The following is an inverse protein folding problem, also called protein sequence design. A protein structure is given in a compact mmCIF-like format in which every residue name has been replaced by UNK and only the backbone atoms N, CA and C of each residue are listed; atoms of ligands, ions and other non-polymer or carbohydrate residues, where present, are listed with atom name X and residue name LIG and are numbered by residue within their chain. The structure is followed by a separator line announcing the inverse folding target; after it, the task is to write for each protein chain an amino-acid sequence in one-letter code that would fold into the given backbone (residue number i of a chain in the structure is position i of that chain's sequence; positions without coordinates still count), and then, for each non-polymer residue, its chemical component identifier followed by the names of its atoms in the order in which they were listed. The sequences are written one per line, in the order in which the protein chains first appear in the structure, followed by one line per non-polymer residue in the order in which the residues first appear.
data_IF_506454944836
#
_entry.id   IF_506454944836
#
_cell.length_a   1.000
_cell.length_b   1.000
_cell.length_c   1.000
_cell.angle_alpha   90.00
_cell.angle_beta   90.00
_cell.angle_gamma   90.00
#
_symmetry.space_group_name_H-M   'P 1'
#
loop_
_entity.id
_entity.type
_entity.pdbx_description
1 polymer ?
#
# COMPACT_ATOMS: atom_id res chain seq x y z
N UNK A 1 1.74 14.10 -31.51
CA UNK A 1 1.19 13.33 -30.80
C UNK A 1 2.06 12.98 -28.98
N UNK A 2 2.91 13.08 -28.94
CA UNK A 2 4.49 13.25 -27.70
C UNK A 2 3.39 13.91 -27.07
N UNK A 3 4.07 15.28 -27.34
CA UNK A 3 3.44 16.61 -26.29
C UNK A 3 1.61 16.52 -26.11
N UNK A 4 1.10 16.04 -26.67
CA UNK A 4 -0.72 15.41 -26.18
C UNK A 4 -0.29 14.57 -25.20
N UNK A 5 0.13 13.59 -25.26
CA UNK A 5 0.28 12.16 -24.48
C UNK A 5 0.69 13.35 -23.46
N UNK A 6 2.08 14.08 -23.35
CA UNK A 6 2.72 14.48 -21.95
C UNK A 6 1.89 15.51 -21.74
N UNK A 7 1.11 16.05 -22.08
CA UNK A 7 0.29 17.42 -22.08
C UNK A 7 -1.12 16.19 -20.47
N UNK A 8 -1.28 15.29 -20.84
CA UNK A 8 -2.51 14.43 -20.10
C UNK A 8 -1.48 13.47 -19.51
N UNK A 9 -0.55 13.64 -19.27
CA UNK A 9 0.41 12.83 -18.07
C UNK A 9 -0.24 13.62 -17.66
N UNK A 10 0.65 15.39 -17.38
CA UNK A 10 0.71 16.12 -16.91
C UNK A 10 -0.77 16.57 -16.08
N UNK A 11 -1.60 16.73 -16.98
CA UNK A 11 -3.05 16.71 -16.14
C UNK A 11 -3.45 15.55 -15.60
N UNK A 12 -2.90 14.21 -15.84
CA UNK A 12 -3.36 13.28 -15.01
C UNK A 12 -2.90 13.28 -13.34
N UNK A 13 -1.27 13.63 -13.53
CA UNK A 13 -0.78 13.77 -11.91
C UNK A 13 -1.19 14.78 -11.27
N UNK A 14 -1.50 15.85 -11.74
CA UNK A 14 -2.77 17.30 -10.70
C UNK A 14 -3.82 16.99 -11.01
N UNK A 15 -5.00 16.17 -11.18
CA UNK A 15 -6.13 16.23 -11.01
C UNK A 15 -6.13 14.67 -9.82
N UNK A 16 -5.19 14.13 -10.04
CA UNK A 16 -5.29 13.00 -8.88
C UNK A 16 -4.80 13.40 -7.56
N UNK A 17 -4.48 14.77 -7.29
CA UNK A 17 -4.36 14.63 -6.20
C UNK A 17 -5.51 15.25 -5.00
N UNK A 18 -5.02 15.08 -3.77
CA UNK A 18 -6.27 15.30 -2.71
C UNK A 18 -6.34 17.06 -2.74
N UNK A 19 -7.16 17.46 -2.59
CA UNK A 19 -7.65 18.86 -2.54
C UNK A 19 -6.77 19.29 -1.22
N UNK A 20 -6.37 21.13 -1.36
CA UNK A 20 -5.83 21.47 -0.13
C UNK A 20 -6.37 21.56 1.22
N UNK A 21 -8.09 21.92 0.80
CA UNK A 21 -9.10 21.90 1.85
C UNK A 21 -9.43 20.41 2.54
N UNK A 22 -9.17 19.28 1.95
CA UNK A 22 -9.30 17.82 2.42
C UNK A 22 -7.57 17.31 3.50
N UNK A 23 -6.67 18.08 2.86
CA UNK A 23 -5.32 17.91 3.62
C UNK A 23 -5.59 19.12 4.67
N UNK A 24 -5.92 19.68 4.56
CA UNK A 24 -6.10 20.80 5.68
C UNK A 24 -6.82 20.46 6.93
N UNK A 25 -8.21 19.86 7.15
CA UNK A 25 -8.65 19.36 7.60
C UNK A 25 -8.76 18.36 8.52
N UNK A 26 -8.16 17.03 7.78
CA UNK A 26 -7.46 16.07 7.53
C UNK A 26 -6.28 16.36 8.87
N UNK A 27 -5.60 17.34 8.94
CA UNK A 27 -4.03 17.48 8.98
C UNK A 27 -4.39 18.01 10.89
N UNK A 28 -6.01 18.80 10.79
CA UNK A 28 -6.67 19.53 11.75
C UNK A 28 -7.05 18.64 12.59
N UNK A 29 -7.84 17.65 12.38
CA UNK A 29 -8.30 16.36 12.74
C UNK A 29 -7.17 15.48 13.63
N UNK A 30 -6.27 15.35 12.79
CA UNK A 30 -5.29 14.55 13.33
C UNK A 30 -4.19 15.23 14.87
N UNK A 31 -4.29 16.54 14.23
CA UNK A 31 -3.85 17.42 15.29
C UNK A 31 -4.44 17.48 17.00
N UNK A 32 -5.75 17.73 16.53
CA UNK A 32 -6.20 17.46 17.59
C UNK A 32 -6.73 15.97 18.45
N UNK A 33 -6.28 15.00 17.06
CA UNK A 33 -5.96 13.43 18.09
C UNK A 33 -5.27 13.39 18.82
N UNK A 34 -3.66 13.82 18.44
CA UNK A 34 -2.19 13.65 18.92
C UNK A 34 -2.56 14.88 20.05
N UNK A 35 -3.18 16.03 20.24
CA UNK A 35 -3.19 16.33 21.11
C UNK A 35 -4.31 16.31 22.68
N UNK A 36 -5.11 15.32 22.44
CA UNK A 36 -5.63 14.52 23.51
C UNK A 36 -4.61 13.33 23.73
N UNK A 37 -4.11 12.31 23.07
CA UNK A 37 -2.95 11.57 23.48
C UNK A 37 -1.70 12.35 24.22
N UNK A 38 -1.15 13.48 23.76
CA UNK A 38 -0.64 13.79 24.63
C UNK A 38 -1.05 14.41 26.10
N UNK A 39 -2.12 14.75 26.23
CA UNK A 39 -2.80 14.85 27.47
C UNK A 39 -2.86 13.90 28.59
N UNK A 40 -3.21 12.51 27.67
CA UNK A 40 -4.03 11.36 28.12
C UNK A 40 -2.95 10.48 28.44
N UNK A 41 -2.24 10.31 27.44
CA UNK A 41 -0.99 9.27 27.50
C UNK A 41 -0.16 9.25 28.36
N UNK A 42 -0.03 8.09 29.01
CA UNK A 42 1.52 7.44 30.11
C UNK A 42 2.91 7.83 29.36
N UNK A 43 2.89 7.88 28.26
CA UNK A 43 3.98 8.21 27.38
C UNK A 43 4.08 9.45 26.98
N UNK A 44 5.77 10.08 27.09
CA UNK A 44 5.59 11.68 26.98
C UNK A 44 5.59 12.02 25.25
N UNK A 45 4.64 11.92 24.64
CA UNK A 45 4.48 12.52 23.45
C UNK A 45 4.94 13.80 22.96
N UNK A 46 6.15 13.74 22.56
CA UNK A 46 6.90 14.76 22.46
C UNK A 46 6.22 16.15 21.33
N UNK A 47 6.49 15.36 20.13
CA UNK A 47 6.14 15.75 18.82
C UNK A 47 5.57 14.62 18.23
N UNK A 48 4.90 15.03 16.78
CA UNK A 48 4.37 14.66 15.78
C UNK A 48 4.32 14.81 14.71
N UNK A 49 4.69 14.33 13.73
CA UNK A 49 4.54 14.48 12.25
C UNK A 49 3.67 14.35 11.04
N UNK A 50 3.10 14.77 10.22
CA UNK A 50 2.67 14.16 9.48
C UNK A 50 3.34 13.67 8.07
N UNK A 51 3.89 12.57 7.34
CA UNK A 51 4.53 12.06 6.59
C UNK A 51 3.92 11.70 5.61
N UNK A 52 4.24 10.45 5.21
CA UNK A 52 3.85 9.97 3.68
C UNK A 52 3.69 10.51 2.43
N UNK A 53 2.32 10.00 1.86
CA UNK A 53 1.98 10.83 0.19
C UNK A 53 2.26 12.33 0.91
N UNK A 54 1.36 12.86 1.58
CA UNK A 54 0.79 14.03 2.09
C UNK A 54 1.84 15.15 2.55
N UNK A 55 2.50 14.21 3.91
CA UNK A 55 3.76 14.83 4.11
C UNK A 55 5.32 15.19 2.66
N UNK A 56 5.09 14.63 2.00
CA UNK A 56 5.91 14.43 0.41
C UNK A 56 5.21 15.62 -0.53
N UNK A 57 3.70 15.87 -0.18
CA UNK A 57 3.10 16.21 -1.43
C UNK A 57 3.11 15.48 -2.47
N UNK A 58 3.42 14.23 -2.51
CA UNK A 58 2.77 13.04 -3.45
C UNK A 58 1.91 12.31 -3.64
N UNK A 59 0.65 13.33 -3.22
CA UNK A 59 -0.55 12.52 -2.97
C UNK A 59 -1.03 11.88 -4.08
N UNK A 60 -2.22 10.94 -4.14
CA UNK A 60 -3.02 10.36 -5.07
C UNK A 60 -4.59 10.40 -4.49
N UNK A 61 -5.84 9.96 -4.83
CA UNK A 61 -6.87 10.14 -4.59
C UNK A 61 -6.87 8.96 -3.34
N UNK A 62 -6.47 8.16 -3.42
CA UNK A 62 -6.38 7.02 -2.25
C UNK A 62 -4.81 7.38 -1.22
N UNK A 63 -4.42 8.06 -1.17
CA UNK A 63 -3.19 8.72 -0.48
C UNK A 63 -3.80 8.78 1.11
N UNK A 64 -3.52 7.74 2.12
CA UNK A 64 -3.56 7.86 3.26
C UNK A 64 -2.96 9.31 4.06
N UNK A 65 -3.14 9.34 5.61
CA UNK A 65 -2.37 10.03 6.37
C UNK A 65 -1.41 8.99 7.37
N UNK A 66 -0.12 9.58 7.04
CA UNK A 66 0.89 8.79 7.59
C UNK A 66 1.28 10.03 8.89
N UNK A 67 0.63 9.21 10.45
CA UNK A 67 1.05 9.80 11.90
C UNK A 67 2.26 9.61 12.27
N UNK A 68 3.07 10.19 12.48
CA UNK A 68 4.54 9.95 12.82
C UNK A 68 4.64 10.32 14.26
N UNK A 69 4.68 9.66 15.81
CA UNK A 69 4.85 10.41 16.65
C UNK A 69 6.22 9.86 17.48
N UNK A 70 6.56 11.10 17.98
CA UNK A 70 7.92 10.90 18.10
C UNK A 70 8.01 10.94 20.18
N UNK A 71 8.27 10.09 20.91
CA UNK A 71 8.14 9.57 21.95
C UNK A 71 9.14 9.40 23.06
N UNK A 72 9.44 10.53 23.76
CA UNK A 72 10.65 10.40 25.24
C UNK A 72 10.59 9.01 25.48
N UNK A 73 11.97 8.94 26.02
CA UNK A 73 12.10 7.58 27.29
C UNK A 73 11.38 6.15 26.85
N UNK A 74 11.84 5.94 25.31
CA UNK A 74 10.74 4.41 25.12
C UNK A 74 11.96 3.39 24.44
N UNK A 75 11.46 2.40 24.45
CA UNK A 75 12.68 1.25 23.78
C UNK A 75 11.59 0.57 22.91
N UNK A 76 12.21 0.09 21.62
CA UNK A 76 11.77 -0.70 20.79
C UNK A 76 11.61 -2.40 21.33
N UNK A 77 10.83 -3.25 21.26
CA UNK A 77 9.14 -2.70 20.59
C UNK A 77 8.02 -2.30 21.05
N UNK A 78 7.93 -1.31 19.97
CA UNK A 78 6.90 -0.20 20.27
C UNK A 78 5.42 -0.83 20.28
N UNK A 79 5.16 -2.37 20.99
CA UNK A 79 3.59 -2.69 20.73
C UNK A 79 2.94 -1.72 22.07
N UNK A 80 3.89 -1.91 23.28
CA UNK A 80 2.84 -1.43 24.26
C UNK A 80 2.35 -0.45 24.14
N UNK A 81 2.74 0.62 23.78
CA UNK A 81 2.95 1.86 23.52
C UNK A 81 1.47 2.18 22.65
N UNK A 82 1.92 1.48 20.93
CA UNK A 82 0.55 1.28 20.40
C UNK A 82 -0.40 0.96 20.90
N UNK A 83 -0.73 -0.06 21.81
CA UNK A 83 -1.70 -0.97 22.65
C UNK A 83 -2.21 0.66 22.95
N UNK A 84 -1.75 1.34 23.76
CA UNK A 84 -1.91 2.44 25.12
C UNK A 84 -2.32 3.36 24.39
N UNK A 85 -1.74 4.28 22.99
CA UNK A 85 -3.05 4.86 22.13
C UNK A 85 -4.13 4.45 21.37
N UNK A 86 -4.02 2.73 21.28
CA UNK A 86 -5.19 2.15 20.96
C UNK A 86 -6.52 2.27 21.78
N UNK A 87 -6.19 2.15 23.05
CA UNK A 87 -6.92 2.07 24.45
C UNK A 87 -7.73 3.50 24.53
N UNK A 88 -6.55 4.55 24.49
CA UNK A 88 -6.85 5.84 24.28
C UNK A 88 -7.83 6.39 23.45
N UNK A 89 -7.60 5.97 22.29
CA UNK A 89 -8.64 6.52 21.26
C UNK A 89 -9.73 6.03 21.26
N UNK A 90 -10.15 4.72 21.87
CA UNK A 90 -11.69 3.84 22.15
C UNK A 90 -11.97 4.95 23.25
N UNK A 91 -11.41 5.16 24.47
CA UNK A 91 -12.03 5.75 25.69
C UNK A 91 -12.27 6.76 25.65
N UNK A 92 -11.25 8.07 24.60
CA UNK A 92 -11.79 9.28 24.65
C UNK A 92 -12.69 9.66 23.61
N UNK A 93 -13.50 9.03 23.23
CA UNK A 93 -14.81 9.34 21.81
C UNK A 93 -15.87 10.49 22.60
N UNK A 94 -16.21 11.12 21.60
CA UNK A 94 -15.86 11.62 20.90
C UNK A 94 -14.63 12.72 20.99
N UNK A 95 -13.82 12.89 19.67
CA UNK A 95 -12.38 13.89 20.24
C UNK A 95 -12.85 15.42 20.12
N UNK A 96 -13.23 16.24 20.87
CA UNK A 96 -13.29 17.74 20.99
C UNK A 96 -15.01 17.52 20.62
N UNK A 97 -15.61 16.47 21.28
CA UNK A 97 -17.10 17.15 21.02
C UNK A 97 -18.00 15.88 19.81
N UNK A 98 -17.18 16.06 18.57
CA UNK A 98 -17.33 16.01 17.42
C UNK A 98 -16.00 14.73 16.55
N UNK A 99 -15.16 14.49 16.76
CA UNK A 99 -14.40 13.77 15.90
C UNK A 99 -14.54 12.24 16.11
N UNK A 100 -14.68 11.42 15.08
CA UNK A 100 -14.82 9.99 15.99
C UNK A 100 -13.49 9.25 15.54
N UNK A 101 -12.97 7.84 15.96
CA UNK A 101 -12.05 7.49 15.36
C UNK A 101 -12.18 5.59 15.83
N UNK A 102 -12.09 5.57 14.51
CA UNK A 102 -12.50 3.75 14.35
C UNK A 102 -10.90 2.74 13.89
N UNK A 103 -10.62 2.56 15.07
CA UNK A 103 -9.37 1.51 14.56
C UNK A 103 -9.40 -0.02 13.69
N UNK A 104 -8.90 0.15 12.63
CA UNK A 104 -9.17 -0.66 11.69
C UNK A 104 -8.07 -1.85 12.03
N UNK A 105 -6.83 -1.54 12.52
CA UNK A 105 -5.39 -2.86 12.15
C UNK A 105 -4.55 -2.04 13.99
N UNK A 106 -4.11 -3.25 14.38
CA UNK A 106 -3.27 -3.17 15.17
C UNK A 106 -2.04 -3.67 15.03
N UNK A 107 -0.97 -3.45 14.61
CA UNK A 107 0.16 -4.35 14.54
C UNK A 107 1.16 -3.85 15.51
N UNK A 108 2.48 -4.69 15.45
CA UNK A 108 2.98 -4.61 16.80
C UNK A 108 4.14 -3.02 16.35
N UNK A 109 4.03 -2.16 14.99
CA UNK A 109 4.52 -0.87 14.07
C UNK A 109 3.59 -0.06 14.08
N UNK A 110 2.59 -0.27 13.51
CA UNK A 110 1.44 0.74 13.12
C UNK A 110 0.10 0.42 13.77
N UNK A 111 -0.65 0.91 13.57
CA UNK A 111 -1.75 1.29 14.08
C UNK A 111 -2.41 2.10 13.03
N UNK A 112 -3.72 1.50 12.42
CA UNK A 112 -4.30 2.00 11.07
C UNK A 112 -6.07 2.40 11.81
N UNK A 113 -6.24 3.92 11.54
CA UNK A 113 -7.58 3.77 12.07
C UNK A 113 -8.36 4.86 11.05
N UNK A 114 -9.80 4.90 11.03
CA UNK A 114 -10.18 5.94 10.27
C UNK A 114 -10.95 6.75 10.73
N UNK A 115 -9.91 8.15 10.80
CA UNK A 115 -10.79 9.61 11.60
C UNK A 115 -12.03 9.95 10.94
N UNK A 116 -13.22 10.42 11.10
CA UNK A 116 -13.78 10.74 10.79
C UNK A 116 -14.60 12.68 11.56
N UNK A 117 -14.72 13.83 10.38
CA UNK A 117 -14.93 14.80 10.93
C UNK A 117 -16.54 15.28 9.74
N UNK A 118 -17.70 15.38 10.68
CA UNK A 118 -19.01 15.59 9.59
C UNK A 118 -19.21 14.08 9.08
N UNK A 119 -19.14 14.82 7.40
CA UNK A 119 -19.26 13.74 6.09
C UNK A 119 -17.50 13.00 5.66
N UNK A 120 -17.10 13.63 6.37
CA UNK A 120 -15.70 12.93 5.51
C UNK A 120 -14.77 12.30 6.49
N UNK A 121 -14.07 11.48 6.12
CA UNK A 121 -13.55 10.19 6.40
C UNK A 121 -11.60 10.33 6.61
N UNK A 122 -11.17 10.08 7.10
CA UNK A 122 -9.58 10.25 6.55
C UNK A 122 -8.85 9.21 7.32
N UNK A 123 -8.37 8.09 6.30
CA UNK A 123 -7.65 6.94 6.92
C UNK A 123 -5.84 7.28 7.24
N UNK A 124 -5.87 6.63 8.64
CA UNK A 124 -4.79 7.31 9.16
C UNK A 124 -3.63 6.42 9.55
N UNK A 125 -2.42 5.85 9.47
CA UNK A 125 -1.84 4.96 10.34
C UNK A 125 -0.64 6.01 11.09
N UNK A 126 -1.00 5.85 12.01
CA UNK A 126 0.14 5.55 13.49
C UNK A 126 1.08 5.22 13.67
N UNK A 127 2.42 5.76 13.27
CA UNK A 127 3.46 4.84 13.76
C UNK A 127 4.39 5.54 14.80
N UNK A 128 4.83 4.94 15.57
CA UNK A 128 5.43 5.29 16.72
C UNK A 128 7.42 5.81 16.79
N UNK A 129 8.33 6.16 17.17
CA UNK A 129 9.67 6.26 17.18
C UNK A 129 9.81 6.71 18.05
N UNK A 130 11.00 6.29 19.11
CA UNK A 130 11.93 6.92 20.12
C UNK A 130 12.44 8.36 19.59
N UNK A 131 11.96 9.51 20.45
CA UNK A 131 12.53 11.03 20.21
C UNK A 131 14.11 11.05 20.55
N UNK A 132 15.01 11.28 19.46
CA UNK A 132 16.02 11.47 19.65
C UNK A 132 16.62 13.12 19.95
N UNK A 133 15.54 13.93 19.14
CA UNK A 133 15.97 15.34 18.97
C UNK A 133 15.32 16.20 20.18
N UNK A 134 15.83 15.59 21.28
CA UNK A 134 15.19 16.77 22.35
C UNK A 134 16.03 17.82 22.95
N UNK A 135 15.75 18.72 23.30
CA UNK A 135 16.29 20.00 23.34
C UNK A 135 17.75 19.86 23.21
N UNK A 136 17.68 18.36 24.49
CA UNK A 136 19.09 18.34 25.51
C UNK A 136 20.17 17.63 24.22
N UNK A 137 19.69 16.84 23.87
CA UNK A 137 20.49 16.50 22.82
C UNK A 137 21.08 17.27 21.61
N UNK A 138 20.41 17.70 20.91
CA UNK A 138 20.03 19.05 20.14
C UNK A 138 21.75 19.80 20.72
N UNK A 139 21.58 20.58 22.17
CA UNK A 139 22.39 20.67 22.74
C UNK A 139 23.88 20.15 22.91
N UNK A 140 23.58 19.44 23.09
CA UNK A 140 25.00 18.20 23.64
C UNK A 140 25.58 18.26 21.85
N UNK A 141 25.06 17.83 20.87
CA UNK A 141 25.52 17.59 19.67
C UNK A 141 26.35 18.55 18.76
N UNK A 142 25.98 20.17 19.31
CA UNK A 142 26.01 20.99 18.58
C UNK A 142 25.83 21.28 17.10
N UNK A 143 24.49 20.43 16.96
CA UNK A 143 23.81 20.23 15.78
C UNK A 143 22.75 20.77 15.73
N UNK A 144 22.18 21.98 15.06
CA UNK A 144 20.70 22.19 14.88
C UNK A 144 19.71 22.10 14.09
N UNK A 145 19.85 20.73 13.73
CA UNK A 145 18.99 19.49 12.48
C UNK A 145 18.85 19.06 13.76
N UNK A 146 17.38 18.96 13.71
CA UNK A 146 16.63 17.59 14.54
C UNK A 146 16.58 16.88 13.68
N UNK A 147 16.44 16.70 12.60
CA UNK A 147 16.01 15.73 11.92
C UNK A 147 17.36 14.71 11.16
N UNK A 148 18.41 15.68 11.10
CA UNK A 148 19.57 15.02 11.04
C UNK A 148 20.23 14.09 12.48
N UNK A 149 19.73 14.63 13.58
CA UNK A 149 20.04 14.22 14.60
C UNK A 149 19.20 12.71 14.91
N UNK A 150 17.63 12.96 14.59
CA UNK A 150 17.02 11.97 14.45
C UNK A 150 17.91 10.99 14.13
N UNK A 151 17.77 11.39 12.30
CA UNK A 151 18.43 10.55 11.60
C UNK A 151 19.26 9.58 11.92
N UNK A 152 20.73 10.17 12.64
CA UNK A 152 21.81 9.16 12.72
C UNK A 152 21.46 8.57 14.22
N UNK A 153 20.72 9.15 15.35
CA UNK A 153 20.54 8.10 16.03
C UNK A 153 19.75 6.69 16.17
N UNK A 154 18.89 7.02 14.59
CA UNK A 154 18.05 5.81 14.57
C UNK A 154 18.88 5.33 13.52
N UNK A 155 19.86 5.04 12.29
CA UNK A 155 20.87 4.30 12.00
C UNK A 155 21.96 3.29 13.08
N UNK A 156 22.37 4.64 14.35
CA UNK A 156 23.01 4.04 15.06
C UNK A 156 22.15 2.38 15.78
N UNK A 157 20.88 2.95 16.29
CA UNK A 157 20.04 1.48 16.61
C UNK A 157 19.93 0.44 15.08
N UNK A 158 19.07 0.94 14.41
CA UNK A 158 19.24 -0.10 12.72
C UNK A 158 20.88 -0.83 13.01
N UNK A 159 21.46 -0.03 13.15
CA UNK A 159 23.23 -0.54 12.81
C UNK A 159 23.60 -2.05 13.70
N UNK A 160 22.85 -1.55 15.30
CA UNK A 160 23.30 -2.77 15.87
C UNK A 160 22.14 -4.19 16.33
N UNK A 161 21.09 -3.95 15.24
CA UNK A 161 20.09 -4.99 14.95
C UNK A 161 19.62 -4.95 13.35
N UNK A 162 20.70 -4.89 12.38
CA UNK A 162 19.88 -5.45 10.90
C UNK A 162 19.71 -6.12 10.51
N UNK A 163 19.28 -7.54 10.84
CA UNK A 163 18.26 -8.31 10.27
C UNK A 163 16.99 -8.28 10.67
N UNK A 164 16.52 -7.80 11.80
CA UNK A 164 15.51 -7.95 12.15
C UNK A 164 14.56 -6.65 11.90
N UNK A 165 14.99 -5.88 11.97
CA UNK A 165 14.40 -4.03 12.59
C UNK A 165 14.58 -3.12 11.66
N UNK A 166 15.54 -3.44 10.19
CA UNK A 166 15.63 -2.08 9.37
C UNK A 166 14.23 -1.66 9.10
N UNK A 167 13.22 -1.79 8.65
CA UNK A 167 12.16 -1.68 8.42
C UNK A 167 11.06 -1.56 9.83
N UNK A 168 11.45 -2.14 10.73
CA UNK A 168 10.79 -1.65 11.74
C UNK A 168 10.84 -0.46 12.96
N UNK A 169 11.88 0.25 12.25
CA UNK A 169 12.51 1.34 12.88
C UNK A 169 11.86 2.50 11.86
N UNK A 170 11.51 2.38 11.10
CA UNK A 170 11.27 3.04 9.80
C UNK A 170 10.22 4.60 9.93
N UNK A 171 9.78 4.74 11.22
CA UNK A 171 9.03 5.43 11.79
C UNK A 171 10.32 7.13 11.98
N UNK A 172 11.32 6.57 12.63
CA UNK A 172 12.37 7.68 12.94
C UNK A 172 13.16 8.04 11.71
N UNK A 173 12.71 7.45 10.68
CA UNK A 173 13.46 8.06 9.50
C UNK A 173 12.29 8.60 9.08
N UNK A 174 11.36 8.69 8.84
CA UNK A 174 9.92 9.73 8.17
C UNK A 174 10.19 10.68 7.72
N UNK A 175 11.25 11.94 8.90
CA UNK A 175 11.06 13.09 8.56
C UNK A 175 12.19 13.27 7.52
N UNK A 176 13.32 12.47 7.56
CA UNK A 176 14.16 12.42 6.63
C UNK A 176 13.97 12.15 5.13
N UNK A 177 13.49 11.17 4.96
CA UNK A 177 13.11 10.65 3.56
C UNK A 177 11.87 12.05 3.31
N UNK A 178 10.47 12.33 3.92
CA UNK A 178 10.02 13.29 3.46
C UNK A 178 10.59 14.53 2.97
N UNK A 179 11.80 15.15 3.94
CA UNK A 179 12.68 16.00 3.26
C UNK A 179 13.46 15.70 2.31
N UNK A 180 14.03 14.16 2.00
CA UNK A 180 14.64 13.76 0.78
C UNK A 180 13.00 14.35 -0.95
N UNK A 181 12.06 13.70 -0.47
CA UNK A 181 11.23 13.65 -1.69
C UNK A 181 10.80 14.91 -1.86
N UNK A 182 10.53 16.17 -0.86
CA UNK A 182 9.95 17.68 -1.20
C UNK A 182 11.43 18.14 -1.62
N UNK A 183 12.87 17.94 -1.58
CA UNK A 183 14.03 18.50 -2.34
C UNK A 183 13.53 18.11 -3.59
N UNK A 184 12.85 17.51 -4.27
CA UNK A 184 12.50 16.99 -5.68
C UNK A 184 11.90 18.50 -6.43
N UNK A 185 11.86 18.44 -7.62
CA UNK A 185 11.10 19.77 -8.53
C UNK A 185 9.66 19.05 -8.89
N UNK A 186 8.87 20.14 -9.22
CA UNK A 186 7.96 19.63 -9.34
C UNK A 186 7.13 18.58 -10.73
N UNK A 187 8.52 18.90 -11.70
CA UNK A 187 8.39 18.13 -12.72
C UNK A 187 8.57 16.07 -11.86
N UNK A 188 9.47 16.33 -11.36
CA UNK A 188 9.67 14.67 -9.90
C UNK A 188 8.51 14.51 -9.71
N UNK A 189 7.94 15.42 -8.94
CA UNK A 189 6.96 15.28 -8.30
C UNK A 189 5.46 14.12 -8.69
N UNK A 190 5.07 15.16 -10.24
CA UNK A 190 4.41 14.87 -10.99
C UNK A 190 4.55 13.15 -11.34
N UNK A 191 5.94 12.91 -11.95
CA UNK A 191 6.25 11.78 -12.01
C UNK A 191 6.14 10.84 -11.06
N UNK A 192 6.30 10.91 -9.86
CA UNK A 192 5.83 9.85 -8.58
C UNK A 192 4.77 9.83 -8.82
N UNK A 193 3.11 10.98 -8.75
CA UNK A 193 2.38 10.94 -8.88
C UNK A 193 1.61 9.74 -10.07
N UNK A 194 2.60 9.90 -11.29
CA UNK A 194 2.02 8.63 -12.23
C UNK A 194 2.23 7.49 -12.23
N UNK A 195 3.59 7.67 -11.00
CA UNK A 195 3.61 5.77 -11.32
C UNK A 195 2.83 5.35 -9.79
N UNK A 196 2.71 5.61 -9.03
CA UNK A 196 1.82 5.59 -7.87
C UNK A 196 0.28 5.08 -8.51
N UNK A 197 -0.14 6.57 -9.22
CA UNK A 197 -1.43 5.80 -10.32
C UNK A 197 -1.18 4.42 -11.27
N UNK A 198 -0.51 4.46 -11.93
CA UNK A 198 0.02 3.35 -12.35
C UNK A 198 0.17 2.04 -11.94
N UNK A 199 0.52 1.98 -10.56
CA UNK A 199 0.89 0.88 -9.39
C UNK A 199 -0.18 0.56 -8.85
N UNK A 200 -1.35 1.23 -8.24
CA UNK A 200 -2.83 0.91 -8.04
C UNK A 200 -3.83 0.83 -8.62
N UNK A 201 -2.99 0.69 -10.00
CA UNK A 201 -4.14 0.02 -10.60
C UNK A 201 -3.58 -1.32 -11.64
N UNK A 202 -2.90 -1.53 -10.91
CA UNK A 202 -1.97 -3.43 -11.22
C UNK A 202 -2.36 -3.79 -9.93
N UNK A 203 -3.34 -3.21 -8.98
CA UNK A 203 -3.85 -4.23 -7.76
C UNK A 203 -3.02 -4.51 -7.24
N UNK A 204 -1.28 -4.70 -7.29
CA UNK A 204 -0.15 -5.50 -7.15
C UNK A 204 0.06 -4.81 -5.22
N UNK A 205 -0.01 -5.69 -4.32
CA UNK A 205 0.18 -5.61 -2.52
C UNK A 205 1.20 -6.14 -2.51
N UNK A 206 2.85 -5.15 -2.89
CA UNK A 206 3.36 -5.48 -2.23
C UNK A 206 3.77 -4.67 -1.05
N UNK A 207 4.37 -5.34 0.28
CA UNK A 207 5.05 -4.30 1.42
C UNK A 207 6.08 -3.18 0.79
N UNK A 208 6.52 -2.49 1.04
CA UNK A 208 7.07 -1.14 0.62
C UNK A 208 7.11 -0.58 -0.91
N UNK A 209 6.56 -1.41 -1.47
CA UNK A 209 6.42 -0.90 -3.58
C UNK A 209 6.45 0.23 -3.80
N UNK A 210 5.55 0.80 -2.69
CA UNK A 210 5.00 2.44 -3.42
C UNK A 210 6.79 2.97 -3.18
N UNK A 211 7.82 3.21 -1.90
CA UNK A 211 8.68 3.71 -2.14
C UNK A 211 10.12 3.28 -2.95
N UNK A 212 9.76 2.06 -3.52
CA UNK A 212 10.89 1.96 -4.50
C UNK A 212 10.64 2.30 -5.78
N UNK A 213 9.09 2.19 -6.30
CA UNK A 213 8.53 3.00 -7.03
C UNK A 213 8.72 4.61 -7.47
N UNK A 214 8.59 5.15 -5.97
CA UNK A 214 8.93 6.95 -5.71
C UNK A 214 9.79 6.87 -6.07
N UNK A 215 11.52 5.99 -5.82
CA UNK A 215 12.82 6.44 -5.60
C UNK A 215 13.31 6.24 -7.32
N UNK A 216 12.73 5.44 -7.94
CA UNK A 216 13.25 4.63 -9.65
C UNK A 216 12.51 6.14 -9.89
N UNK A 217 11.11 6.90 -9.66
CA UNK A 217 10.49 7.86 -10.62
C UNK A 217 11.33 8.66 -9.99
N UNK A 218 11.94 9.14 -9.15
CA UNK A 218 13.42 10.23 -8.67
C UNK A 218 14.57 10.32 -9.36
N UNK A 219 14.93 8.78 -9.41
CA UNK A 219 16.13 8.49 -10.60
C UNK A 219 16.30 9.20 -12.11
N UNK A 220 14.56 8.56 -12.40
CA UNK A 220 14.14 8.98 -13.82
C UNK A 220 14.17 10.17 -14.24
N UNK A 221 13.08 10.96 -12.88
CA UNK A 221 13.69 12.66 -12.93
C UNK A 221 14.26 13.32 -12.83
N UNK A 222 15.28 13.12 -12.04
CA UNK A 222 16.89 14.02 -11.84
C UNK A 222 17.60 13.30 -13.50
N UNK A 223 17.24 12.31 -13.96
CA UNK A 223 17.75 12.13 -15.51
C UNK A 223 17.35 12.98 -16.54
N UNK A 224 15.46 13.24 -16.48
CA UNK A 224 15.14 13.76 -17.24
C UNK A 224 15.19 15.55 -17.08
N UNK A 225 15.27 15.75 -16.09
CA UNK A 225 15.70 17.40 -15.37
C UNK A 225 17.09 18.45 -16.02
N UNK A 226 17.62 17.24 -16.71
CA UNK A 226 18.80 17.96 -17.96
C UNK A 226 18.52 17.97 -19.14
N UNK A 227 17.06 17.79 -19.17
CA UNK A 227 16.29 18.07 -20.86
C UNK A 227 16.22 19.53 -20.87
N UNK A 228 16.33 20.27 -21.60
CA UNK A 228 15.31 21.65 -21.80
C UNK A 228 13.77 21.15 -22.05
N UNK A 229 14.05 20.36 -22.79
CA UNK A 229 12.38 19.87 -23.10
C UNK A 229 12.46 18.35 -22.43
N UNK A 230 11.70 18.73 -21.17
CA UNK A 230 11.42 17.34 -20.09
C UNK A 230 10.19 16.99 -20.63
N UNK A 231 10.28 15.48 -20.23
CA UNK A 231 8.82 14.74 -20.74
C UNK A 231 8.16 13.89 -19.64
N UNK A 232 7.32 14.23 -19.00
CA UNK A 232 7.04 13.16 -18.53
C UNK A 232 6.64 11.58 -18.82
N UNK A 233 6.82 11.44 -20.69
CA UNK A 233 6.23 10.81 -21.35
C UNK A 233 7.26 9.62 -21.11
N UNK A 234 8.90 10.52 -21.81
CA UNK A 234 10.04 10.11 -21.85
C UNK A 234 10.41 9.37 -20.34
N UNK A 235 10.01 10.07 -19.74
CA UNK A 235 10.34 9.61 -18.04
C UNK A 235 9.36 8.60 -17.15
N UNK A 236 8.57 8.37 -17.93
CA UNK A 236 7.91 6.84 -17.77
C UNK A 236 8.16 6.04 -18.06
N UNK A 237 8.66 6.06 -19.63
CA UNK A 237 9.03 4.99 -20.59
C UNK A 237 10.08 4.79 -19.66
N UNK A 238 11.21 5.36 -19.90
CA UNK A 238 12.35 4.86 -18.78
C UNK A 238 12.20 4.25 -17.56
N UNK A 239 11.38 4.71 -16.67
CA UNK A 239 11.18 4.20 -15.78
C UNK A 239 10.68 2.33 -15.40
N UNK A 240 9.52 2.56 -16.95
CA UNK A 240 9.19 1.18 -17.23
C UNK A 240 10.52 0.48 -17.51
N UNK A 241 11.05 0.79 -18.26
CA UNK A 241 12.51 -0.03 -19.06
C UNK A 241 13.62 0.08 -17.52
N UNK A 242 13.22 0.38 -16.39
CA UNK A 242 14.16 -0.14 -15.51
C UNK A 242 13.48 -1.25 -14.58
N UNK A 243 12.21 -0.94 -14.77
CA UNK A 243 11.28 -2.09 -13.97
C UNK A 243 11.34 -3.27 -15.04
N UNK A 244 11.47 -3.41 -15.94
CA UNK A 244 11.52 -5.03 -17.22
C UNK A 244 12.77 -5.08 -16.65
N UNK A 245 13.58 -4.33 -16.89
CA UNK A 245 14.92 -5.10 -15.92
C UNK A 245 15.32 -5.09 -14.52
N UNK A 246 14.77 -5.21 -13.66
CA UNK A 246 14.34 -5.18 -12.42
C UNK A 246 15.85 -6.04 -11.74
N UNK A 247 15.91 -6.87 -12.15
CA UNK A 247 17.03 -7.71 -11.46
C UNK A 247 18.52 -7.11 -11.87
N UNK A 248 18.61 -6.29 -12.74
CA UNK A 248 20.19 -4.87 -13.01
C UNK A 248 19.69 -4.23 -12.34
N UNK A 249 18.05 -3.58 -11.23
CA UNK A 249 18.56 -2.56 -11.61
C UNK A 249 19.40 -2.01 -10.15
N UNK A 250 20.17 -1.09 -10.18
CA UNK A 250 21.24 -0.35 -9.43
C UNK A 250 21.00 1.58 -9.46
N UNK A 251 19.96 1.43 -7.92
CA UNK A 251 19.69 2.98 -7.69
C UNK A 251 20.18 2.81 -6.04
N UNK A 252 21.09 3.86 -6.18
CA UNK A 252 21.97 4.53 -4.86
C UNK A 252 22.11 5.89 -4.92
N UNK A 253 21.92 6.40 -4.19
CA UNK A 253 21.66 7.98 -4.01
C UNK A 253 22.67 8.34 -2.64
N UNK A 254 24.05 7.72 -3.06
CA UNK A 254 25.08 8.40 -2.32
C UNK A 254 25.59 9.39 -1.52
N UNK A 255 24.49 10.37 -2.02
CA UNK A 255 25.14 12.07 -1.50
C UNK A 255 23.72 12.24 -0.39
N UNK A 256 23.21 10.99 -0.17
CA UNK A 256 22.18 11.16 0.49
C UNK A 256 22.77 10.49 2.00
N UNK A 257 24.01 9.54 1.89
CA UNK A 257 24.47 8.98 3.59
C UNK A 257 25.68 9.73 3.77
N UNK A 258 25.15 10.49 4.29
CA UNK A 258 25.87 12.29 4.95
C UNK A 258 26.59 11.41 6.17
N UNK A 259 26.19 10.57 6.78
CA UNK A 259 27.36 9.95 7.79
C UNK A 259 28.38 8.79 8.15
N UNK A 260 29.14 8.68 7.63
CA UNK A 260 30.64 8.44 7.37
C UNK A 260 30.54 6.80 8.16
N UNK A 261 30.04 6.90 9.21
CA UNK A 261 29.74 5.37 10.30
C UNK A 261 28.66 4.63 9.46
N UNK A 262 27.52 5.44 8.71
CA UNK A 262 26.82 4.74 8.13
C UNK A 262 26.69 5.07 6.69
N UNK A 263 27.86 4.16 5.96
CA UNK A 263 27.60 4.48 4.54
C UNK A 263 27.24 2.74 3.78
N UNK A 264 26.87 3.17 2.75
CA UNK A 264 26.23 1.79 1.81
C UNK A 264 27.04 0.78 1.82
N UNK A 265 26.91 -0.34 1.90
CA UNK A 265 27.74 -1.70 1.42
C UNK A 265 27.89 -1.71 -0.08
N UNK A 266 29.06 -1.11 -0.38
CA UNK A 266 29.14 -1.98 -2.53
C UNK A 266 28.68 -2.89 -2.53
N UNK A 267 29.27 -3.65 -1.67
CA UNK A 267 29.19 -5.24 -2.10
C UNK A 267 27.10 -6.06 -2.25
N UNK A 268 26.89 -4.91 -2.05
CA UNK A 268 24.98 -5.18 -2.08
C UNK A 268 24.79 -6.15 -3.25
N UNK A 269 24.58 -7.02 -3.15
CA UNK A 269 23.83 -7.83 -4.66
C UNK A 269 22.57 -7.32 -5.38
N UNK A 270 22.51 -7.13 -6.85
CA UNK A 270 21.70 -6.54 -7.53
C UNK A 270 20.75 -7.46 -7.45
N UNK A 271 19.07 -7.20 -7.44
CA UNK A 271 18.84 -6.20 -7.37
C UNK A 271 19.28 -4.83 -6.29
N UNK A 272 19.21 -3.69 -6.61
CA UNK A 272 19.10 -2.72 -5.15
C UNK A 272 18.74 -1.19 -5.45
N UNK A 273 17.55 -1.37 -4.65
CA UNK A 273 16.83 0.21 -5.02
C UNK A 273 17.01 0.61 -3.56
N UNK A 274 18.37 1.49 -2.82
CA UNK A 274 18.45 1.79 -1.99
C UNK A 274 17.92 2.85 -1.58
N UNK A 275 16.82 2.87 0.10
CA UNK A 275 16.78 3.88 0.70
C UNK A 275 17.96 4.95 1.02
N UNK A 276 17.08 6.06 0.24
CA UNK A 276 18.60 7.09 0.20
C UNK A 276 18.39 7.52 1.71
N UNK A 277 17.72 7.41 2.85
CA UNK A 277 18.04 7.70 3.71
C UNK A 277 18.27 6.26 4.91
N UNK A 278 18.45 5.56 4.56
CA UNK A 278 18.80 4.06 5.04
C UNK A 278 19.44 3.04 4.16
N UNK A 279 20.99 3.90 4.65
CA UNK A 279 22.04 2.51 3.67
C UNK A 279 22.28 1.05 4.03
N UNK A 280 21.03 0.58 4.96
CA UNK A 280 20.70 -0.74 5.18
C UNK A 280 19.57 -1.15 4.79
N UNK A 281 18.94 -0.70 3.97
CA UNK A 281 17.40 -0.61 3.25
C UNK A 281 17.43 -0.96 1.55
N UNK A 282 17.60 -2.35 1.62
CA UNK A 282 17.33 -2.15 0.13
C UNK A 282 16.02 -3.04 -0.33
N UNK A 283 15.31 -2.15 -1.12
CA UNK A 283 13.94 -2.19 -1.28
C UNK A 283 13.41 -3.27 -2.16
N UNK A 284 14.12 -3.53 -3.15
CA UNK A 284 14.49 -4.87 -3.92
C UNK A 284 14.17 -6.30 -3.08
N UNK A 285 14.45 -6.14 -2.49
CA UNK A 285 14.70 -7.48 -1.09
C UNK A 285 12.97 -7.74 -0.86
N UNK A 286 12.51 -6.90 -1.02
CA UNK A 286 10.75 -6.87 -0.63
C UNK A 286 10.26 -7.59 -1.33
N UNK A 287 10.71 -7.68 -2.55
CA UNK A 287 9.73 -7.97 -3.93
C UNK A 287 9.88 -9.49 -4.10
N UNK A 288 8.82 -10.12 -3.68
CA UNK A 288 8.17 -11.63 -4.36
C UNK A 288 8.85 -11.63 -5.77
N UNK A 289 9.63 -13.25 -6.34
CA UNK A 289 9.97 -13.66 -7.29
C UNK A 289 8.51 -13.14 -8.54
N UNK A 290 7.16 -14.09 -8.03
CA UNK A 290 6.44 -13.78 -8.69
C UNK A 290 5.49 -12.26 -8.85
N UNK A 291 5.85 -11.62 -7.95
CA UNK A 291 5.61 -10.34 -8.05
C UNK A 291 6.35 -9.21 -9.02
N UNK A 292 7.79 -9.78 -8.96
CA UNK A 292 8.53 -9.18 -9.98
C UNK A 292 8.42 -9.71 -11.02
N UNK A 293 7.79 -10.77 -11.42
CA UNK A 293 7.38 -11.29 -13.06
C UNK A 293 6.34 -10.72 -13.67
N UNK A 294 5.23 -10.36 -12.81
CA UNK A 294 4.14 -9.55 -13.06
C UNK A 294 4.88 -8.21 -13.57
N UNK A 295 5.16 -7.66 -12.49
CA UNK A 295 5.75 -6.06 -12.40
C UNK A 295 6.41 -5.95 -13.73
N UNK A 296 7.46 -6.82 -13.65
CA UNK A 296 8.28 -6.82 -15.60
C UNK A 296 7.01 -6.77 -16.65
N UNK A 297 6.06 -8.11 -16.66
CA UNK A 297 5.34 -7.97 -17.60
C UNK A 297 4.05 -6.75 -17.96
N UNK A 298 3.72 -6.22 -16.71
CA UNK A 298 2.87 -4.96 -17.13
C UNK A 298 3.35 -3.60 -17.09
N UNK A 299 5.08 -3.53 -17.10
CA UNK A 299 5.90 -2.87 -17.74
C UNK A 299 6.50 -3.06 -19.25
N UNK A 300 6.38 -3.94 -19.56
CA UNK A 300 6.76 -4.46 -21.14
C UNK A 300 4.78 -4.21 -21.80
N UNK A 301 3.79 -4.91 -21.11
CA UNK A 301 3.10 -4.32 -21.74
C UNK A 301 2.73 -2.73 -21.76
N UNK A 302 2.84 -2.12 -20.94
CA UNK A 302 2.43 -0.46 -20.68
C UNK A 302 3.74 0.24 -21.98
N UNK A 303 5.06 -0.07 -22.11
CA UNK A 303 5.25 0.12 -23.12
C UNK A 303 4.88 -0.02 -24.54
N UNK A 304 4.42 -1.30 -24.80
CA UNK A 304 3.97 -1.54 -26.40
C UNK A 304 2.80 -0.77 -26.09
N UNK A 305 1.98 -0.77 -25.10
CA UNK A 305 0.68 0.23 -25.18
C UNK A 305 1.05 1.85 -25.64
N UNK A 306 1.84 2.37 -24.97
CA UNK A 306 2.54 3.61 -25.39
C UNK A 306 3.13 3.47 -26.99
N UNK A 307 3.89 2.85 -28.05
CA UNK A 307 4.63 2.27 -28.92
C UNK A 307 3.19 2.29 -29.95
N UNK A 308 2.14 1.65 -29.70
CA UNK A 308 1.10 1.06 -30.53
C UNK A 308 -0.10 2.09 -30.52
N UNK A 309 -0.43 3.58 -29.57
CA UNK A 309 -0.89 4.35 -29.44
C UNK A 309 -0.73 5.60 -30.64
N UNK A 310 -1.49 5.06 -31.82
CA UNK A 310 -1.44 5.60 -33.14
C UNK A 310 -2.95 7.04 -32.60
N UNK A 311 -3.80 6.52 -31.91
CA UNK A 311 -4.96 7.27 -31.21
C UNK A 311 -5.43 8.00 -29.72
N UNK A 312 -6.19 8.99 -30.12
CA UNK A 312 -6.82 9.91 -28.79
C UNK A 312 -6.82 9.25 -28.00
N UNK A 313 -6.96 8.01 -27.41
CA UNK A 313 -7.74 7.06 -26.17
C UNK A 313 -6.92 6.63 -25.11
N UNK A 314 -5.45 8.04 -25.44
CA UNK A 314 -4.63 7.26 -24.04
C UNK A 314 -4.53 7.00 -22.87
N UNK A 315 -5.12 8.11 -21.79
CA UNK A 315 -5.23 7.49 -20.47
C UNK A 315 -5.83 5.94 -20.45
N UNK A 316 -6.85 5.73 -20.72
CA UNK A 316 -7.50 4.76 -20.84
C UNK A 316 -6.89 3.34 -20.98
N UNK A 317 -5.86 3.74 -22.31
CA UNK A 317 -5.12 2.04 -22.69
C UNK A 317 -4.20 1.93 -22.07
N UNK A 318 -3.43 2.80 -21.35
CA UNK A 318 -1.85 2.57 -20.84
C UNK A 318 -2.46 2.03 -19.63
N UNK A 319 -3.88 2.32 -18.63
CA UNK A 319 -3.62 2.06 -17.54
C UNK A 319 -5.02 1.34 -16.84
N UNK A 320 -5.34 0.78 -18.19
CA UNK A 320 -6.49 -0.70 -18.27
C UNK A 320 -5.45 -1.63 -18.39
N UNK A 321 -4.69 -2.00 -19.03
CA UNK A 321 -3.58 -2.85 -18.50
C UNK A 321 -3.93 -3.77 -17.42
N UNK A 322 -5.11 -4.09 -17.10
CA UNK A 322 -5.18 -5.42 -16.67
C UNK A 322 -5.06 -6.68 -18.00
N UNK A 323 -4.22 -7.81 -17.38
CA UNK A 323 -3.77 -8.35 -18.47
C UNK A 323 -4.92 -8.82 -19.24
N UNK A 324 -5.23 -8.88 -20.55
CA UNK A 324 -7.00 -9.50 -21.53
C UNK A 324 -7.19 -11.16 -21.03
N UNK A 325 -6.42 -11.52 -20.39
CA UNK A 325 -6.22 -13.05 -19.83
C UNK A 325 -5.61 -12.59 -18.42
N UNK A 326 -6.76 -13.25 -17.57
CA UNK A 326 -6.45 -13.89 -16.18
C UNK A 326 -4.80 -14.90 -16.29
N UNK A 327 -3.93 -13.92 -15.42
CA UNK A 327 -2.43 -14.53 -15.60
C UNK A 327 -2.71 -15.91 -14.74
N UNK A 328 -3.46 -16.85 -14.55
CA UNK A 328 -3.28 -17.85 -14.34
C UNK A 328 -2.27 -18.79 -15.34
N UNK A 329 -1.11 -19.32 -14.68
CA UNK A 329 -0.27 -20.49 -15.12
C UNK A 329 -0.88 -21.49 -15.96
N UNK A 330 -1.36 -21.66 -17.18
CA UNK A 330 -1.66 -22.85 -17.99
C UNK A 330 -1.84 -23.87 -16.94
N UNK A 331 -1.22 -23.90 -16.20
CA UNK A 331 -0.93 -25.67 -15.19
C UNK A 331 -2.43 -25.09 -14.17
N UNK A 332 -2.57 -24.01 -13.47
CA UNK A 332 -3.95 -23.49 -12.93
C UNK A 332 -4.83 -23.51 -13.14
N UNK A 333 -4.77 -22.64 -14.28
CA UNK A 333 -6.28 -22.85 -15.15
C UNK A 333 -6.43 -24.39 -15.78
N UNK A 334 -5.55 -25.41 -16.31
CA UNK A 334 -6.04 -26.71 -16.38
C UNK A 334 -6.42 -27.52 -14.79
N UNK A 335 -5.81 -26.96 -14.00
CA UNK A 335 -6.29 -28.02 -12.40
C UNK A 335 -7.32 -27.62 -12.12
N UNK A 336 -7.85 -26.55 -12.13
CA UNK A 336 -8.83 -25.67 -11.80
C UNK A 336 -10.31 -26.05 -13.06
N UNK A 337 -10.26 -26.36 -13.97
CA UNK A 337 -10.92 -27.09 -14.94
C UNK A 337 -10.74 -28.84 -14.85
N UNK A 338 -9.68 -29.04 -13.95
CA UNK A 338 -9.93 -30.76 -14.18
C UNK A 338 -10.15 -30.93 -12.66
N UNK A 339 -10.76 -29.87 -11.66
CA UNK A 339 -11.64 -30.28 -10.70
C UNK A 339 -12.98 -30.97 -11.11
N UNK A 340 -13.56 -31.51 -11.34
CA UNK A 340 -14.70 -31.85 -11.63
C UNK A 340 -15.85 -31.11 -10.95
N UNK A 341 -16.48 -30.71 -11.87
CA UNK A 341 -18.03 -30.04 -11.68
C UNK A 341 -18.92 -30.99 -12.53
N UNK A 342 -19.57 -31.71 -11.33
CA UNK A 342 -20.59 -32.67 -11.68
C UNK A 342 -22.08 -31.86 -11.85
N UNK A 343 -23.00 -31.78 -12.63
CA UNK A 343 -24.64 -31.49 -12.44
C UNK A 343 -25.39 -32.46 -12.79
N UNK A 344 -25.91 -32.74 -11.91
CA UNK A 344 -26.54 -34.00 -11.82
C UNK A 344 -27.90 -32.98 -11.88
N UNK A 345 -28.67 -33.35 -12.93
CA UNK A 345 -30.02 -32.76 -13.29
C UNK A 345 -30.93 -33.97 -13.06
N UNK A 346 -31.50 -34.05 -11.94
CA UNK A 346 -32.70 -34.78 -11.63
C UNK A 346 -33.58 -33.25 -11.84
N UNK A 347 -34.84 -34.10 -12.70
CA UNK A 347 -36.11 -33.45 -13.06
C UNK A 347 -37.06 -33.70 -11.87
N UNK A 348 -36.80 -32.59 -10.76
CA UNK A 348 -37.59 -31.98 -9.81
C UNK A 348 -37.10 -30.35 -8.95
N UNK A 349 -38.68 -29.61 -8.85
CA UNK A 349 -38.01 -28.60 -8.86
C UNK A 349 -37.58 -28.15 -7.24
N UNK A 350 -36.22 -27.70 -7.57
CA UNK A 350 -35.64 -27.24 -6.08
C UNK A 350 -34.21 -26.26 -6.47
N UNK A 351 -33.47 -25.38 -5.70
CA UNK A 351 -32.82 -24.12 -6.26
C UNK A 351 -31.79 -24.58 -6.25
N UNK A 352 -31.06 -23.76 -7.52
CA UNK A 352 -29.43 -23.35 -7.90
C UNK A 352 -28.02 -23.22 -7.01
N UNK A 353 -28.13 -23.93 -6.82
CA UNK A 353 -26.93 -24.53 -5.79
C UNK A 353 -25.73 -24.13 -6.53
N UNK A 354 -24.58 -23.78 -6.14
CA UNK A 354 -23.18 -23.80 -6.81
C UNK A 354 -22.55 -24.28 -5.77
N UNK A 355 -21.88 -25.44 -6.03
CA UNK A 355 -21.20 -26.46 -4.72
C UNK A 355 -19.47 -26.17 -5.42
N UNK A 356 -18.99 -25.61 -4.97
CA UNK A 356 -17.19 -25.61 -5.23
C UNK A 356 -16.70 -26.54 -4.65
N UNK A 357 -16.19 -28.02 -4.98
CA UNK A 357 -15.54 -28.97 -3.82
C UNK A 357 -14.02 -28.80 -4.81
N UNK A 358 -12.91 -28.17 -3.51
CA UNK A 358 -11.70 -28.26 -3.92
C UNK A 358 -11.02 -29.66 -3.62
N UNK A 359 -10.34 -30.19 -4.35
CA UNK A 359 -9.68 -31.60 -3.68
C UNK A 359 -8.61 -31.22 -2.69
N UNK A 360 -9.21 -33.08 -1.87
CA UNK A 360 -8.45 -33.13 -0.37
C UNK A 360 -6.63 -32.37 -0.12
N UNK A 361 -5.55 -32.69 -1.73
CA UNK A 361 -4.59 -32.21 -1.59
C UNK A 361 -4.27 -30.65 -1.62
N UNK A 362 -5.47 -29.53 -1.85
CA UNK A 362 -5.19 -28.59 -1.77
C UNK A 362 -5.03 -27.82 -0.36
N UNK A 363 -5.10 -28.72 0.91
CA UNK A 363 -4.86 -28.38 2.14
C UNK A 363 -3.31 -27.85 2.78
N UNK A 364 -2.60 -27.94 1.92
CA UNK A 364 -1.30 -27.84 2.38
C UNK A 364 -0.39 -26.64 2.21
N UNK A 365 -0.85 -25.99 1.16
CA UNK A 365 0.03 -24.41 0.99
C UNK A 365 -1.12 -23.30 1.17
N UNK A 366 -0.72 -22.05 2.08
CA UNK A 366 -1.01 -21.23 2.71
C UNK A 366 -1.99 -20.05 1.76
N UNK A 367 -0.97 -19.95 0.51
CA UNK A 367 -0.84 -19.13 -0.54
C UNK A 367 -1.66 -19.13 -1.39
N UNK A 368 -2.18 -20.36 -1.62
CA UNK A 368 -2.89 -20.41 -3.00
C UNK A 368 -4.74 -20.36 -2.69
N UNK A 369 -4.65 -20.29 -1.39
CA UNK A 369 -6.12 -19.80 -1.19
C UNK A 369 -6.57 -18.44 -1.14
N UNK A 370 -5.11 -17.50 -0.63
CA UNK A 370 -5.77 -16.13 -1.02
C UNK A 370 -5.96 -15.67 -2.59
N UNK A 371 -4.81 -16.15 -3.08
CA UNK A 371 -5.77 -15.73 -4.93
C UNK A 371 -6.91 -16.73 -5.24
N UNK A 372 -7.73 -17.72 -4.54
CA UNK A 372 -9.32 -17.89 -5.04
C UNK A 372 -10.45 -16.93 -4.18
N UNK A 373 -9.79 -16.55 -3.21
CA UNK A 373 -10.53 -15.27 -3.05
C UNK A 373 -10.78 -13.95 -3.37
N UNK A 374 -9.61 -13.84 -4.21
CA UNK A 374 -9.06 -12.28 -5.22
C UNK A 374 -9.73 -12.87 -6.34
N UNK A 375 -9.06 -13.70 -6.67
CA UNK A 375 -10.60 -14.49 -8.12
C UNK A 375 -11.83 -14.52 -7.69
N UNK A 376 -12.64 -15.09 -6.60
CA UNK A 376 -13.51 -15.13 -6.70
C UNK A 376 -14.35 -13.46 -6.36
N UNK A 377 -13.69 -12.17 -5.90
CA UNK A 377 -13.74 -11.00 -5.63
C UNK A 377 -13.64 -10.36 -6.80
N UNK A 378 -12.63 -10.77 -7.52
CA UNK A 378 -12.72 -10.13 -9.33
C UNK A 378 -13.74 -10.57 -9.98
N UNK A 379 -14.03 -11.61 -10.33
CA UNK A 379 -15.47 -12.24 -11.09
C UNK A 379 -16.29 -11.94 -10.71
N UNK A 380 -16.76 -11.60 -9.23
CA UNK A 380 -18.50 -10.65 -8.72
C UNK A 380 -17.99 -9.48 -8.97
N UNK A 381 -17.17 -8.40 -9.39
CA UNK A 381 -17.11 -7.39 -9.94
C UNK A 381 -17.62 -6.98 -11.45
N UNK A 382 -17.15 -8.36 -11.95
CA UNK A 382 -17.48 -8.07 -13.64
C UNK A 382 -18.78 -8.70 -13.67
N UNK A 383 -18.97 -9.87 -12.60
CA UNK A 383 -20.78 -9.91 -13.00
C UNK A 383 -21.49 -8.92 -12.27
N UNK A 384 -21.46 -8.00 -11.42
CA UNK A 384 -22.07 -6.83 -10.70
C UNK A 384 -22.41 -5.50 -11.87
N UNK A 385 -21.22 -5.42 -12.87
CA UNK A 385 -20.80 -4.60 -13.59
C UNK A 385 -22.09 -4.72 -14.88
N UNK A 386 -22.43 -6.33 -15.03
CA UNK A 386 -23.02 -6.93 -16.18
C UNK A 386 -24.50 -6.82 -16.17
N UNK A 387 -24.95 -6.62 -15.01
CA UNK A 387 -26.41 -7.55 -14.54
C UNK A 387 -27.21 -5.87 -13.93
N UNK A 388 -28.42 -5.67 -14.68
CA UNK A 388 -29.61 -4.71 -14.62
C UNK A 388 -30.16 -4.73 -13.36
N UNK A 389 -30.66 -5.67 -13.06
CA UNK A 389 -31.58 -6.01 -11.55
C UNK A 389 -31.15 -5.85 -10.59
N UNK A 390 -31.98 -4.74 -9.79
CA UNK A 390 -31.10 -4.06 -8.43
C UNK A 390 -31.45 -5.48 -7.32
N UNK A 391 -32.17 -6.35 -7.03
CA UNK A 391 -32.12 -7.64 -6.06
C UNK A 391 -30.61 -8.71 -6.31
N UNK A 392 -30.33 -8.68 -7.96
CA UNK A 392 -29.21 -9.45 -7.95
C UNK A 392 -27.91 -8.22 -7.53
N UNK A 393 -27.57 -7.07 -8.00
CA UNK A 393 -26.89 -6.11 -7.21
C UNK A 393 -26.76 -6.32 -5.69
N UNK A 394 -27.63 -5.97 -5.01
CA UNK A 394 -27.70 -6.44 -4.02
C UNK A 394 -26.68 -7.49 -3.30
N UNK A 395 -27.26 -8.44 -3.55
CA UNK A 395 -27.10 -10.66 -3.29
C UNK A 395 -25.56 -9.70 -3.55
N UNK A 396 -24.73 -9.67 -4.96
CA UNK A 396 -23.73 -9.67 -5.03
C UNK A 396 -22.69 -8.90 -4.70
N UNK A 397 -23.49 -7.51 -3.98
CA UNK A 397 -22.30 -6.92 -2.99
C UNK A 397 -22.56 -7.19 -1.72
N UNK A 398 -23.86 -7.85 -1.00
CA UNK A 398 -23.45 -8.68 -0.14
C UNK A 398 -22.68 -9.64 -0.01
N UNK A 399 -22.49 -10.68 -1.11
CA UNK A 399 -21.33 -11.48 -1.18
C UNK A 399 -19.76 -10.75 -1.29
N UNK A 400 -19.83 -9.61 -1.99
CA UNK A 400 -18.64 -8.78 -2.12
C UNK A 400 -18.27 -8.73 -0.45
N UNK A 401 -18.95 -7.72 -0.14
CA UNK A 401 -18.71 -7.35 1.51
C UNK A 401 -18.00 -8.45 2.47
N UNK A 402 -18.98 -9.79 2.54
CA UNK A 402 -18.65 -11.17 3.27
C UNK A 402 -17.48 -11.49 2.83
N UNK A 403 -17.21 -11.49 1.42
CA UNK A 403 -15.32 -12.24 0.74
C UNK A 403 -14.25 -11.33 1.10
N UNK A 404 -14.94 -9.86 1.35
CA UNK A 404 -13.85 -9.03 1.67
C UNK A 404 -13.52 -9.08 3.45
N UNK A 405 -14.46 -9.17 4.27
CA UNK A 405 -14.32 -9.62 5.36
C UNK A 405 -13.80 -10.98 6.29
N UNK A 406 -14.12 -11.94 5.23
CA UNK A 406 -13.17 -12.93 5.03
C UNK A 406 -11.61 -12.97 4.49
N UNK A 407 -11.45 -12.14 3.88
CA UNK A 407 -9.95 -12.10 3.32
C UNK A 407 -9.52 -11.20 4.43
N UNK A 408 -10.02 -10.42 5.16
CA UNK A 408 -9.74 -9.44 6.17
C UNK A 408 -9.36 -10.22 7.77
N UNK A 409 -10.46 -11.36 7.82
CA UNK A 409 -10.18 -12.39 8.86
C UNK A 409 -8.75 -12.85 8.76
N UNK A 410 -8.67 -13.67 7.45
CA UNK A 410 -7.23 -14.35 7.50
C UNK A 410 -6.16 -13.70 7.62
N UNK A 411 -6.16 -12.44 7.39
CA UNK A 411 -5.09 -11.68 7.34
C UNK A 411 -4.95 -11.48 8.89
N UNK A 412 -5.93 -11.59 9.79
CA UNK A 412 -5.91 -11.66 11.32
C UNK A 412 -5.21 -12.53 11.98
N UNK A 413 -5.37 -14.08 11.24
CA UNK A 413 -5.15 -15.29 11.87
C UNK A 413 -4.06 -15.79 11.69
N UNK A 414 -3.15 -15.75 12.69
CA UNK A 414 -2.01 -16.28 12.65
C UNK A 414 -1.57 -17.79 13.38
N UNK A 415 -2.88 -18.72 13.19
CA UNK A 415 -2.97 -19.90 13.73
C UNK A 415 -2.27 -20.51 12.85
N UNK A 416 -1.47 -21.55 13.95
CA UNK A 416 -0.69 -22.76 13.90
C UNK A 416 -1.57 -24.06 13.37
N UNK A 417 -0.84 -24.31 11.95
CA UNK A 417 -1.15 -25.89 11.48
C UNK A 417 -1.81 -26.78 12.37
N UNK A 418 -3.00 -26.86 12.49
CA UNK A 418 -4.64 -27.51 12.53
C UNK A 418 -5.54 -27.39 12.39
N UNK A 419 -5.93 -28.84 11.50
CA UNK A 419 -6.79 -29.19 10.34
C UNK A 419 -8.34 -28.75 11.12
N UNK A 420 -8.69 -27.44 11.28
CA UNK A 420 -10.32 -26.93 11.43
C UNK A 420 -10.86 -26.56 10.14
N UNK A 421 -11.55 -27.25 9.90
CA UNK A 421 -12.51 -27.12 8.20
C UNK A 421 -13.59 -25.97 8.94
N UNK A 422 -13.49 -24.48 7.78
CA UNK A 422 -14.18 -23.24 8.09
C UNK A 422 -15.62 -23.62 7.11
N UNK A 423 -16.78 -23.70 7.62
CA UNK A 423 -18.00 -23.65 7.00
C UNK A 423 -18.65 -22.76 6.92
N UNK A 424 -19.02 -22.20 5.98
CA UNK A 424 -19.83 -20.67 6.06
C UNK A 424 -20.94 -21.22 5.02
N UNK A 425 -22.24 -21.07 5.75
CA UNK A 425 -23.40 -21.20 5.07
C UNK A 425 -24.42 -19.38 4.54
N UNK A 426 -24.96 -19.14 3.65
CA UNK A 426 -25.64 -18.14 3.50
C UNK A 426 -26.77 -18.42 3.21
N UNK A 427 -27.99 -17.96 3.20
CA UNK A 427 -28.91 -18.30 2.47
C UNK A 427 -29.41 -16.72 2.13
N UNK A 428 -29.96 -16.65 1.07
CA UNK A 428 -30.71 -15.35 0.18
C UNK A 428 -32.02 -15.55 0.23
N UNK A 429 -33.01 -15.05 0.64
CA UNK A 429 -34.14 -15.35 0.20
C UNK A 429 -34.76 -14.41 -0.67
N UNK A 430 -35.00 -14.76 -2.00
CA UNK A 430 -35.58 -14.15 -3.36
C UNK A 430 -37.28 -14.18 -3.27
N UNK A 431 -37.97 -13.15 -3.26
CA UNK A 431 -38.92 -12.97 -3.22
C UNK A 431 -39.56 -13.74 -4.27
N UNK A 432 -41.03 -14.84 -4.06
CA UNK A 432 -41.63 -15.96 -4.99
C UNK A 432 -40.70 -16.58 -5.53
N UNK A 433 -39.69 -16.95 -5.06
CA UNK A 433 -38.91 -18.19 -5.84
C UNK A 433 -38.06 -18.24 -5.19
N UNK A 434 -38.10 -18.91 -4.01
CA UNK A 434 -37.14 -19.37 -2.95
C UNK A 434 -35.69 -18.90 -2.30
N UNK A 435 -34.74 -19.84 -1.88
CA UNK A 435 -33.62 -18.95 -1.64
C UNK A 435 -32.66 -19.67 -2.54
N UNK A 436 -31.52 -18.98 -2.44
CA UNK A 436 -30.12 -18.93 -2.92
C UNK A 436 -29.47 -19.13 -2.12
N UNK A 437 -28.88 -20.22 -2.33
CA UNK A 437 -27.98 -20.90 -1.04
C UNK A 437 -26.57 -21.28 -1.26
N UNK A 438 -25.79 -20.32 -0.62
CA UNK A 438 -24.16 -20.51 -1.01
C UNK A 438 -23.86 -21.28 0.35
N UNK A 439 -23.30 -22.39 -0.18
CA UNK A 439 -22.54 -23.17 0.54
C UNK A 439 -20.88 -22.98 0.35
N UNK A 440 -20.31 -22.41 1.17
CA UNK A 440 -18.49 -22.21 1.21
C UNK A 440 -17.90 -23.64 2.02
N UNK A 441 -17.53 -24.30 2.05
CA UNK A 441 -16.31 -25.73 2.68
C UNK A 441 -15.19 -25.02 2.25
N UNK A 442 -14.26 -24.93 3.52
CA UNK A 442 -12.93 -24.24 3.46
C UNK A 442 -12.37 -25.76 3.93
#
# INVERSE_FOLDING_TARGET
MEYLIDFWMTKTANIHCLSDEYIERGTQCISKMVEMLQLKSCYQINRHFIGGSVGKNTTTPYSDFDCYLFIDDIEYPYRNVLKNIGNLLRQNQPIDGHIKVDICIETPTVLTCIVREAQEEFHVDIAVAKNYATYDVLKMCREYDPIAVQQRKTLDDIKHWPHKHVYKMKAGLSSAIVRFVKQQNDFTRSMIRITKYWYNRLGLREPNSGMLLEILAIRCGQKENRYPNKSLLRCFERMLEMIMNFDELDVVFRSEYKFPEHQFDENTKLPRVMDPVNPYCNFAEFFQSNTKLLLKTYASESITAIKSTETLDFPDTIFKSRPSQPLFPKWFLERVLQSTWWVETTTEVFPMGVQVAMPENFASQSDDYYCVLLFLHSALNEIIDEIETTELNKLLEATRSFIQRMILVRKLSTVSSDRDYFHARMSFPIPNSGSILIYIRF
#
